data_IF_677812909044
#
_entry.id   IF_677812909044
#
_cell.length_a   1.000
_cell.length_b   1.000
_cell.length_c   1.000
_cell.angle_alpha   90.00
_cell.angle_beta   90.00
_cell.angle_gamma   90.00
#
_symmetry.space_group_name_H-M   'P 1'
#
loop_
_entity.id
_entity.type
_entity.pdbx_description
1 polymer ?
#
# COMPACT_ATOMS: atom_id res chain seq x y z
N UNK A 1 21.74 13.68 -34.10
CA UNK A 1 21.51 12.35 -33.17
C UNK A 1 20.89 12.91 -31.70
N UNK A 2 19.79 12.79 -31.37
CA UNK A 2 19.70 12.94 -29.92
C UNK A 2 19.91 11.53 -29.32
N UNK A 3 20.37 11.39 -28.03
CA UNK A 3 20.68 10.27 -27.59
C UNK A 3 19.00 10.62 -26.67
N UNK A 4 18.69 8.72 -27.02
CA UNK A 4 17.33 8.29 -26.78
C UNK A 4 17.79 8.09 -25.03
N UNK A 5 17.89 8.88 -24.14
CA UNK A 5 17.58 8.38 -22.81
C UNK A 5 16.68 7.46 -22.64
N UNK A 6 17.42 6.43 -21.53
CA UNK A 6 16.71 5.49 -21.51
C UNK A 6 15.46 5.47 -20.67
N UNK A 7 14.21 5.63 -21.23
CA UNK A 7 13.07 6.06 -20.10
C UNK A 7 12.79 4.56 -19.68
N UNK A 8 13.13 4.62 -18.20
CA UNK A 8 13.10 3.69 -17.36
C UNK A 8 11.48 3.44 -18.07
N UNK A 9 11.68 1.81 -17.81
CA UNK A 9 10.23 1.26 -17.70
C UNK A 9 8.97 1.69 -16.20
N UNK A 10 7.76 0.93 -16.69
CA UNK A 10 6.90 1.10 -15.52
C UNK A 10 7.67 0.23 -14.50
N UNK A 11 7.90 -0.99 -14.69
CA UNK A 11 8.52 -2.26 -13.87
C UNK A 11 9.69 -1.43 -13.59
N UNK A 12 10.41 -1.08 -13.85
CA UNK A 12 12.05 -0.55 -13.50
C UNK A 12 11.36 0.83 -12.23
N UNK A 13 10.45 1.34 -12.36
CA UNK A 13 9.78 2.63 -12.01
C UNK A 13 9.32 2.15 -10.86
N UNK A 14 8.44 1.26 -10.74
CA UNK A 14 8.12 0.43 -9.40
C UNK A 14 8.93 -0.37 -8.82
N UNK A 15 10.15 -0.91 -9.14
CA UNK A 15 11.31 -1.80 -8.42
C UNK A 15 11.54 -0.28 -7.65
N UNK A 16 12.07 0.18 -7.92
CA UNK A 16 12.80 1.79 -7.27
C UNK A 16 11.80 1.92 -6.48
N UNK A 17 10.29 1.86 -6.57
CA UNK A 17 9.25 2.45 -5.58
C UNK A 17 9.25 1.59 -4.08
N UNK A 18 9.11 -0.04 -4.49
CA UNK A 18 9.04 -1.02 -3.65
C UNK A 18 10.20 -1.15 -3.20
N UNK A 19 11.42 -0.93 -3.68
CA UNK A 19 12.87 -0.99 -2.84
C UNK A 19 12.35 -0.03 -1.78
N UNK A 20 12.14 0.82 -1.17
CA UNK A 20 11.82 1.94 -0.40
C UNK A 20 11.40 1.60 0.88
N UNK A 21 9.72 0.90 0.25
CA UNK A 21 8.60 0.36 1.40
C UNK A 21 8.01 -0.24 0.36
N UNK A 22 6.57 -0.79 1.20
CA UNK A 22 5.25 -1.44 0.54
C UNK A 22 4.65 -0.46 -0.16
N UNK A 23 3.67 -1.06 -1.22
CA UNK A 23 3.17 -0.03 -2.26
C UNK A 23 2.18 -0.63 -2.31
N UNK A 24 0.39 -0.13 -2.14
CA UNK A 24 -0.28 -0.85 -3.16
C UNK A 24 -0.62 -0.74 -4.35
N UNK A 25 -1.29 -1.79 -4.73
CA UNK A 25 -1.27 -1.36 -6.57
C UNK A 25 -1.68 -0.58 -7.32
N UNK A 26 -2.96 0.48 -6.35
CA UNK A 26 -3.24 1.36 -7.04
C UNK A 26 -2.53 2.58 -6.74
N UNK A 27 -1.77 2.43 -5.84
CA UNK A 27 -0.71 3.85 -5.40
C UNK A 27 0.23 3.89 -6.40
N UNK A 28 1.09 2.88 -6.64
CA UNK A 28 1.77 2.25 -7.91
C UNK A 28 1.29 2.48 -9.06
N UNK A 29 0.12 2.70 -9.41
CA UNK A 29 -0.62 2.62 -10.78
C UNK A 29 -0.89 4.43 -11.53
N UNK A 30 -0.84 4.72 -9.85
CA UNK A 30 -1.60 6.68 -10.30
C UNK A 30 -0.54 6.99 -10.09
N UNK A 31 0.98 6.57 -9.28
CA UNK A 31 2.68 6.62 -9.38
C UNK A 31 2.89 6.93 -11.09
N UNK A 32 2.96 5.71 -11.96
CA UNK A 32 3.51 5.35 -12.73
C UNK A 32 2.65 6.44 -13.95
N UNK A 33 1.17 5.88 -14.33
CA UNK A 33 0.28 7.24 -14.71
C UNK A 33 0.89 8.53 -15.09
N UNK A 34 0.73 9.19 -13.81
CA UNK A 34 1.59 10.42 -13.45
C UNK A 34 3.04 10.33 -14.10
N UNK A 35 4.03 9.72 -14.24
CA UNK A 35 5.13 9.40 -15.10
C UNK A 35 5.03 9.22 -16.71
N UNK A 36 3.95 9.44 -17.21
CA UNK A 36 3.56 9.00 -18.17
C UNK A 36 3.86 7.88 -19.16
N UNK A 37 3.43 6.48 -18.15
CA UNK A 37 3.72 5.43 -18.74
C UNK A 37 2.24 4.56 -19.42
N UNK A 38 1.74 4.07 -20.22
CA UNK A 38 0.87 3.64 -20.89
C UNK A 38 0.09 2.52 -20.00
N UNK A 39 -0.99 2.64 -19.71
CA UNK A 39 -1.86 1.97 -19.03
C UNK A 39 -1.56 0.24 -18.94
N UNK A 40 -1.59 0.04 -20.13
CA UNK A 40 -1.65 -1.23 -20.57
C UNK A 40 -0.21 -2.12 -20.15
N UNK A 41 0.93 -1.52 -20.63
CA UNK A 41 2.11 -1.56 -20.26
C UNK A 41 2.32 -1.63 -18.52
N UNK A 42 1.42 -0.94 -17.48
CA UNK A 42 1.61 -0.09 -16.20
C UNK A 42 0.62 -1.96 -15.55
N UNK A 43 -0.63 -2.14 -16.48
CA UNK A 43 -1.14 -3.55 -15.66
C UNK A 43 0.28 -4.92 -15.78
N UNK A 44 0.56 -5.07 -16.79
CA UNK A 44 1.58 -5.77 -17.51
C UNK A 44 2.45 -6.04 -16.11
N UNK A 45 3.36 -4.86 -16.17
CA UNK A 45 4.32 -4.60 -14.76
C UNK A 45 3.75 -5.11 -13.53
N UNK A 46 2.68 -4.47 -13.70
CA UNK A 46 2.47 -4.39 -11.70
C UNK A 46 1.52 -5.92 -11.71
N UNK A 47 1.16 -6.88 -12.90
CA UNK A 47 0.80 -8.32 -12.64
C UNK A 47 2.21 -9.04 -12.28
N UNK A 48 2.91 -8.91 -13.20
CA UNK A 48 4.15 -9.81 -12.99
C UNK A 48 4.75 -9.32 -11.39
N UNK A 49 5.02 -8.09 -11.06
CA UNK A 49 5.15 -7.76 -10.07
C UNK A 49 4.65 -8.71 -8.77
N UNK A 50 3.24 -8.56 -8.81
CA UNK A 50 2.73 -8.91 -8.08
C UNK A 50 2.73 -10.59 -8.06
N UNK A 51 3.04 -11.53 -8.96
CA UNK A 51 3.12 -13.13 -9.20
C UNK A 51 4.68 -12.87 -8.62
N UNK A 52 5.90 -12.15 -8.76
CA UNK A 52 6.98 -11.99 -8.09
C UNK A 52 7.42 -11.90 -6.53
N UNK A 53 5.76 -11.58 -6.07
CA UNK A 53 5.62 -11.58 -4.46
C UNK A 53 6.57 -10.33 -4.45
N UNK A 54 6.88 -8.79 -5.50
CA UNK A 54 7.58 -8.30 -4.93
C UNK A 54 6.50 -6.60 -4.51
N UNK A 55 5.06 -6.80 -5.36
CA UNK A 55 4.27 -6.24 -5.07
C UNK A 55 3.20 -7.01 -3.86
N UNK A 56 2.21 -6.37 -3.10
CA UNK A 56 1.61 -7.18 -2.40
C UNK A 56 0.59 -6.15 -1.81
N UNK A 57 -1.08 -6.18 -1.35
CA UNK A 57 -1.22 -5.39 -0.99
C UNK A 57 -1.68 -5.99 0.15
N UNK A 58 -1.25 -6.93 0.95
CA UNK A 58 -1.64 -7.65 2.09
C UNK A 58 -0.51 -7.14 2.94
N UNK A 59 0.95 -6.89 2.09
CA UNK A 59 2.06 -6.37 3.20
C UNK A 59 1.82 -4.97 3.54
N UNK A 60 1.16 -4.19 2.25
CA UNK A 60 0.92 -2.87 2.35
C UNK A 60 -0.15 -2.53 3.14
N UNK A 61 -1.01 -2.91 3.51
CA UNK A 61 -2.26 -3.29 4.24
C UNK A 61 -1.89 -3.13 5.72
N UNK A 62 -1.16 -4.29 5.99
CA UNK A 62 -0.43 -4.54 7.32
C UNK A 62 0.76 -3.36 8.18
N UNK A 63 1.80 -2.69 6.58
CA UNK A 63 2.53 -1.92 7.28
C UNK A 63 1.84 -0.67 7.67
N UNK A 64 0.76 -0.12 6.49
CA UNK A 64 0.18 0.59 6.54
C UNK A 64 -0.98 0.80 8.32
N UNK A 65 -1.16 -0.12 8.35
CA UNK A 65 -2.13 -0.04 9.91
C UNK A 65 -1.30 -0.04 10.84
N UNK A 66 0.06 -0.93 11.34
CA UNK A 66 1.21 -0.57 11.97
C UNK A 66 1.15 0.82 12.67
N UNK A 67 1.34 1.62 11.51
CA UNK A 67 1.87 2.79 11.08
C UNK A 67 0.75 4.21 12.12
N UNK A 68 -0.63 3.24 11.80
CA UNK A 68 -1.91 4.44 11.88
C UNK A 68 -2.06 3.82 13.59
N UNK A 69 -1.64 2.97 13.96
CA UNK A 69 -1.88 1.80 15.25
C UNK A 69 -1.16 2.81 16.33
N UNK A 70 0.21 3.18 15.79
CA UNK A 70 1.17 4.04 16.40
C UNK A 70 0.45 5.33 16.84
N UNK A 71 -0.51 5.79 15.79
CA UNK A 71 -1.16 7.36 15.77
C UNK A 71 -2.10 7.35 16.19
N UNK A 72 -2.40 6.29 17.07
CA UNK A 72 -3.39 6.38 17.90
C UNK A 72 -4.99 6.44 16.76
N UNK A 73 -4.43 5.91 15.67
CA UNK A 73 -5.59 6.04 14.79
C UNK A 73 -6.70 4.94 15.08
N UNK A 74 -8.02 4.77 15.09
CA UNK A 74 -9.10 3.94 15.31
C UNK A 74 -9.17 2.89 14.19
N UNK A 75 -9.91 1.64 14.25
CA UNK A 75 -9.70 0.93 13.23
C UNK A 75 -11.03 1.06 11.68
N UNK A 76 -11.86 2.09 12.08
CA UNK A 76 -12.93 2.86 11.01
C UNK A 76 -12.01 3.35 10.60
N UNK A 77 -11.12 4.07 10.80
CA UNK A 77 -10.51 5.84 9.81
C UNK A 77 -10.01 4.56 8.97
N UNK A 78 -8.88 3.64 9.62
CA UNK A 78 -7.98 2.96 8.88
C UNK A 78 -8.82 2.19 7.65
N UNK A 79 -9.44 1.45 8.05
CA UNK A 79 -10.47 0.33 7.10
C UNK A 79 -10.93 1.44 6.14
N UNK A 80 -11.41 2.37 6.06
CA UNK A 80 -12.24 3.78 5.53
C UNK A 80 -10.71 4.10 4.21
N UNK A 81 -9.47 4.33 4.94
CA UNK A 81 -8.07 4.80 4.64
C UNK A 81 -7.48 4.28 3.66
N UNK A 82 -7.50 2.28 3.89
CA UNK A 82 -7.24 1.44 2.72
C UNK A 82 -8.02 1.71 1.94
N UNK A 83 -9.64 1.49 1.89
CA UNK A 83 -10.36 1.66 1.20
C UNK A 83 -10.18 2.59 0.11
N UNK A 84 -9.74 3.84 0.55
CA UNK A 84 -10.14 5.12 -0.30
C UNK A 84 -8.53 4.51 -1.18
N UNK A 85 -7.31 3.28 -1.03
CA UNK A 85 -6.35 3.39 -1.86
C UNK A 85 -6.10 2.18 -2.48
N UNK A 86 -7.47 1.79 -2.16
CA UNK A 86 -7.96 0.51 -3.45
C UNK A 86 -7.83 -0.86 -2.87
N UNK A 87 -7.38 -0.80 -1.30
CA UNK A 87 -7.00 -1.88 -0.67
C UNK A 87 -8.65 -2.64 -0.78
N UNK A 88 -8.62 -4.38 -1.04
CA UNK A 88 -10.01 -4.96 -1.19
C UNK A 88 -10.47 -4.91 0.24
N UNK A 89 -11.76 -4.38 0.92
CA UNK A 89 -12.85 -4.70 2.28
C UNK A 89 -12.18 -6.02 3.34
N UNK A 90 -11.77 -7.09 2.47
CA UNK A 90 -11.98 -8.44 3.19
C UNK A 90 -10.68 -8.49 3.36
N UNK A 91 -9.65 -8.25 2.31
CA UNK A 91 -7.80 -8.25 2.92
C UNK A 91 -7.85 -7.29 3.99
N UNK A 92 -8.42 -5.71 3.97
CA UNK A 92 -8.09 -4.95 5.00
C UNK A 92 -8.62 -5.12 6.07
N UNK A 93 -9.68 -6.00 6.52
CA UNK A 93 -10.46 -6.43 7.33
C UNK A 93 -9.21 -7.70 8.37
N UNK A 94 -8.95 -8.59 7.02
CA UNK A 94 -8.55 -9.79 7.82
C UNK A 94 -7.16 -9.42 8.38
N UNK A 95 -6.08 -8.33 7.43
CA UNK A 95 -5.04 -7.55 8.30
C UNK A 95 -5.39 -7.03 9.49
N UNK A 96 -6.46 -6.32 9.58
CA UNK A 96 -6.59 -5.46 10.96
C UNK A 96 -7.30 -6.61 12.20
N UNK A 97 -8.12 -7.64 11.77
CA UNK A 97 -7.92 -8.50 12.92
C UNK A 97 -6.68 -9.09 13.36
N UNK A 98 -5.85 -9.87 12.43
CA UNK A 98 -4.72 -10.40 12.68
C UNK A 98 -3.50 -9.33 13.47
N UNK A 99 -3.47 -7.54 13.06
CA UNK A 99 -3.24 -6.97 13.99
C UNK A 99 -3.59 -6.50 15.00
N UNK A 100 -4.40 -6.48 15.39
CA UNK A 100 -5.42 -6.90 16.72
C UNK A 100 -4.90 -7.36 17.43
N UNK A 101 -4.85 -9.48 17.02
CA UNK A 101 -4.39 -9.93 17.73
C UNK A 101 -2.97 -10.18 17.89
N UNK A 102 -2.41 -9.99 17.02
CA UNK A 102 -0.77 -9.56 17.17
C UNK A 102 -0.23 -8.70 18.48
N UNK A 103 -0.65 -7.88 18.40
CA UNK A 103 -0.16 -6.63 19.44
C UNK A 103 -1.35 -6.69 20.41
N UNK A 104 -2.00 -7.45 20.65
CA UNK A 104 -3.21 -7.14 21.82
C UNK A 104 -4.16 -6.10 22.06
N UNK A 105 -4.56 -5.18 20.63
CA UNK A 105 -4.67 -3.92 20.90
C UNK A 105 -6.18 -3.71 21.88
N UNK A 106 -6.01 -2.74 22.92
CA UNK A 106 -7.48 -2.17 23.33
C UNK A 106 -7.45 -0.72 22.98
N UNK A 107 -8.45 -0.99 21.93
CA UNK A 107 -8.83 0.09 21.35
C UNK A 107 -10.02 1.29 22.46
N UNK A 108 -10.15 0.46 23.55
CA UNK A 108 -11.01 1.44 24.25
C UNK A 108 -10.02 2.58 25.74
N UNK A 109 -8.88 1.88 25.65
CA UNK A 109 -7.52 2.14 26.32
C UNK A 109 -6.66 3.60 25.04
N UNK A 110 -6.53 3.10 23.66
CA UNK A 110 -5.84 4.12 23.04
C UNK A 110 -6.96 5.00 22.73
N UNK A 111 -8.03 5.25 22.75
CA UNK A 111 -8.87 6.10 22.26
C UNK A 111 -9.28 6.78 23.92
N UNK A 112 -8.98 6.82 24.76
CA UNK A 112 -8.93 7.38 26.26
C UNK A 112 -7.58 8.26 26.20
N UNK A 113 -6.46 7.41 25.82
CA UNK A 113 -5.29 8.25 26.20
C UNK A 113 -5.03 9.33 25.17
N UNK A 114 -5.95 9.34 24.20
CA UNK A 114 -6.03 10.77 22.45
C UNK A 114 -6.49 11.65 23.19
N UNK A 115 -7.42 11.55 24.21
CA UNK A 115 -8.34 13.00 24.45
C UNK A 115 -7.58 13.12 25.92
N UNK A 116 -6.64 12.97 26.31
CA UNK A 116 -5.91 14.01 27.17
C UNK A 116 -5.09 14.74 26.09
#
# INVERSE_FOLDING_TARGET
MHKAASQMSPREHAIDLLARREYGREELRGRLLAKGHALEDIEQALEALADQGLQSDRRFAESFLRGRLMRGQGPVKMLAELGQRGVDRALAREALAELEREESVDWYRLASEALE
#
